data_IF_327410878591
#
_entry.id   IF_327410878591
#
_cell.length_a   1.000
_cell.length_b   1.000
_cell.length_c   1.000
_cell.angle_alpha   90.00
_cell.angle_beta   90.00
_cell.angle_gamma   90.00
#
_symmetry.space_group_name_H-M   'P 1'
#
loop_
_entity.id
_entity.type
_entity.pdbx_description
1 polymer ?
#
# COMPACT_ATOMS: atom_id res chain seq x y z
N UNK A 1 -36.15 21.50 -5.99
CA UNK A 1 -34.56 21.71 -6.65
C UNK A 1 -33.25 21.73 -5.43
N UNK A 2 -33.79 22.01 -3.75
CA UNK A 2 -32.57 21.67 -3.04
C UNK A 2 -32.23 19.73 -2.68
N UNK A 3 -33.28 19.03 -3.20
CA UNK A 3 -32.83 18.10 -2.84
C UNK A 3 -31.45 17.18 -3.43
N UNK A 4 -31.50 17.86 -5.11
CA UNK A 4 -30.10 17.19 -5.44
C UNK A 4 -29.20 18.12 -5.08
N UNK A 5 -28.15 18.91 -4.63
CA UNK A 5 -27.38 19.35 -4.15
C UNK A 5 -27.21 18.57 -2.87
N UNK A 6 -27.78 18.19 -1.45
CA UNK A 6 -27.52 17.57 -0.46
C UNK A 6 -27.55 15.97 -0.85
N UNK A 7 -28.30 15.52 -1.80
CA UNK A 7 -27.48 14.23 -2.62
C UNK A 7 -26.59 14.02 -3.08
N UNK A 8 -25.99 15.30 -3.93
CA UNK A 8 -24.35 15.73 -4.14
C UNK A 8 -23.02 15.43 -3.20
N UNK A 9 -23.92 16.34 -1.82
CA UNK A 9 -22.87 16.54 -1.44
C UNK A 9 -22.47 15.12 -0.35
N UNK A 10 -23.75 14.67 0.41
CA UNK A 10 -23.98 13.09 0.81
C UNK A 10 -23.17 12.10 0.07
N UNK A 11 -22.87 12.24 -1.45
CA UNK A 11 -22.03 11.52 -2.34
C UNK A 11 -20.29 11.56 -1.66
N UNK A 12 -20.23 12.95 -2.24
CA UNK A 12 -18.84 13.50 -1.58
C UNK A 12 -17.82 13.23 -0.36
N UNK A 13 -19.51 13.37 0.84
CA UNK A 13 -19.01 12.60 2.06
C UNK A 13 -18.54 10.94 1.90
N UNK A 14 -19.57 10.52 1.62
CA UNK A 14 -19.14 8.77 1.50
C UNK A 14 -17.83 8.47 0.60
N UNK A 15 -17.46 9.25 -0.17
CA UNK A 15 -16.15 9.07 -1.22
C UNK A 15 -15.41 9.33 -0.15
N UNK A 16 -15.47 10.68 0.51
CA UNK A 16 -14.35 10.53 1.77
C UNK A 16 -14.10 10.18 2.41
N UNK A 17 -15.16 9.17 3.04
CA UNK A 17 -15.26 8.16 4.39
C UNK A 17 -14.57 6.82 3.49
N UNK A 18 -15.08 6.58 2.25
CA UNK A 18 -14.81 5.31 1.32
C UNK A 18 -13.40 5.38 0.69
N UNK A 19 -12.57 6.86 0.75
CA UNK A 19 -11.01 6.92 0.88
C UNK A 19 -10.11 6.69 1.88
N UNK A 20 -10.84 6.46 3.41
CA UNK A 20 -10.34 5.82 4.21
C UNK A 20 -10.00 4.79 4.47
N UNK A 21 -11.20 3.81 4.41
CA UNK A 21 -11.89 2.75 4.09
C UNK A 21 -11.55 2.34 3.13
N UNK A 22 -10.54 1.11 2.88
CA UNK A 22 -10.34 0.22 2.04
C UNK A 22 -11.47 -0.67 1.44
N UNK A 23 -12.62 0.17 1.11
CA UNK A 23 -13.63 -0.69 0.52
C UNK A 23 -13.62 -1.20 -1.12
N UNK A 24 -13.66 -2.78 -1.13
CA UNK A 24 -13.55 -3.47 -2.44
C UNK A 24 -14.46 -2.75 -3.33
N UNK A 25 -15.48 -1.57 -3.27
CA UNK A 25 -16.06 -1.33 -4.67
C UNK A 25 -14.87 -0.18 -5.16
N UNK A 26 -14.37 -0.64 -6.25
CA UNK A 26 -14.10 0.69 -7.32
C UNK A 26 -15.67 0.48 -8.36
N UNK A 27 -16.30 1.93 -7.76
CA UNK A 27 -17.41 2.07 -8.76
C UNK A 27 -16.58 3.09 -10.36
N UNK A 28 -17.47 2.84 -11.24
CA UNK A 28 -17.45 3.87 -11.94
C UNK A 28 -17.22 5.30 -12.08
N UNK A 29 -17.67 5.74 -10.91
CA UNK A 29 -17.26 7.29 -10.55
C UNK A 29 -15.79 7.45 -10.23
N UNK A 30 -15.49 6.36 -9.74
CA UNK A 30 -14.01 6.41 -8.99
C UNK A 30 -12.98 6.64 -10.68
N UNK A 31 -13.47 5.20 -11.08
CA UNK A 31 -12.73 4.99 -12.58
C UNK A 31 -12.62 6.40 -13.28
N UNK A 32 -13.99 7.39 -13.49
CA UNK A 32 -13.81 8.49 -14.06
C UNK A 32 -12.77 9.55 -13.35
N UNK A 33 -12.70 9.27 -12.17
CA UNK A 33 -12.10 10.29 -11.91
C UNK A 33 -10.47 9.88 -11.95
N UNK A 34 -9.97 8.97 -11.99
CA UNK A 34 -8.66 8.45 -11.83
C UNK A 34 -8.15 9.47 -13.04
N UNK A 35 -6.85 9.79 -12.32
CA UNK A 35 -5.91 10.52 -13.28
C UNK A 35 -4.41 9.30 -13.57
N UNK A 36 -4.19 9.14 -15.17
CA UNK A 36 -3.06 8.18 -15.15
C UNK A 36 -1.67 9.29 -14.70
N UNK A 37 -1.00 8.75 -13.86
CA UNK A 37 -0.32 8.94 -13.47
C UNK A 37 1.60 8.25 -13.24
N UNK A 38 2.50 8.81 -13.37
CA UNK A 38 4.07 8.52 -13.74
C UNK A 38 4.74 7.36 -12.98
N UNK A 39 3.56 7.11 -11.74
CA UNK A 39 4.23 6.18 -10.93
C UNK A 39 3.39 4.97 -10.67
N UNK A 40 2.22 5.23 -11.63
CA UNK A 40 1.48 4.02 -12.28
C UNK A 40 2.33 3.17 -13.42
N UNK A 41 2.59 3.75 -14.43
CA UNK A 41 3.61 3.21 -15.41
C UNK A 41 4.44 2.74 -14.56
N UNK A 42 5.14 2.95 -13.69
CA UNK A 42 6.65 2.52 -13.15
C UNK A 42 5.94 1.13 -12.50
N UNK A 43 5.24 1.55 -11.54
CA UNK A 43 4.37 0.25 -10.68
C UNK A 43 3.95 -1.20 -11.51
N UNK A 44 3.31 -0.61 -12.93
CA UNK A 44 2.96 -1.83 -13.49
C UNK A 44 4.18 -2.07 -14.22
N UNK A 45 5.75 -1.42 -14.81
CA UNK A 45 6.48 -1.83 -14.84
C UNK A 45 7.09 -2.80 -14.32
N UNK A 46 7.24 -2.41 -12.82
CA UNK A 46 7.77 -3.24 -11.65
C UNK A 46 6.88 -4.18 -11.30
N UNK A 47 5.60 -4.67 -11.51
CA UNK A 47 4.84 -5.77 -11.35
C UNK A 47 5.06 -6.89 -12.23
N UNK A 48 5.11 -6.44 -13.55
CA UNK A 48 5.65 -6.96 -14.15
C UNK A 48 6.84 -8.00 -14.49
N UNK A 49 7.46 -7.13 -14.41
CA UNK A 49 8.75 -7.71 -14.21
C UNK A 49 9.35 -8.65 -12.62
N UNK A 50 8.73 -8.64 -11.75
CA UNK A 50 8.46 -9.11 -10.22
C UNK A 50 8.17 -10.31 -10.65
N UNK A 51 6.62 -10.09 -11.22
CA UNK A 51 6.05 -11.51 -11.41
C UNK A 51 6.50 -12.47 -12.54
N UNK A 52 7.44 -11.96 -13.31
CA UNK A 52 8.50 -12.84 -13.95
C UNK A 52 9.08 -13.75 -13.47
N UNK A 53 9.77 -12.95 -12.40
CA UNK A 53 11.10 -13.03 -11.67
C UNK A 53 10.70 -14.30 -11.09
N UNK A 54 9.76 -14.43 -10.26
CA UNK A 54 8.83 -15.47 -9.35
C UNK A 54 10.36 -15.32 -7.82
N UNK A 55 10.45 -14.10 -7.26
CA UNK A 55 11.76 -13.91 -6.09
C UNK A 55 10.54 -13.44 -4.91
N UNK A 56 11.13 -13.72 -4.02
CA UNK A 56 10.65 -12.95 -2.64
C UNK A 56 11.21 -11.46 -2.96
N UNK A 57 9.89 -10.60 -2.75
CA UNK A 57 10.18 -9.29 -3.47
C UNK A 57 9.17 -8.34 -2.17
N UNK A 58 9.88 -7.33 -1.60
CA UNK A 58 8.89 -6.29 -0.80
C UNK A 58 9.18 -4.80 -2.09
N UNK A 59 7.86 -4.35 -2.43
CA UNK A 59 7.90 -3.41 -2.92
C UNK A 59 7.12 -2.33 -2.16
N UNK A 60 8.00 -1.09 -2.01
CA UNK A 60 7.62 0.02 -1.32
C UNK A 60 6.82 1.07 -1.78
N UNK A 61 5.57 1.11 -1.07
CA UNK A 61 4.85 2.51 -1.61
C UNK A 61 4.65 3.77 -0.66
N UNK A 62 5.85 4.28 -0.45
CA UNK A 62 5.88 5.77 0.19
C UNK A 62 5.42 6.93 -0.57
N UNK A 63 4.47 7.51 0.39
CA UNK A 63 4.08 9.31 0.21
C UNK A 63 3.66 9.27 1.41
N UNK A 64 2.87 10.66 1.17
CA UNK A 64 2.21 11.16 2.63
C UNK A 64 0.83 11.23 2.58
N UNK A 65 -0.52 11.11 3.69
CA UNK A 65 -1.31 11.23 3.51
C UNK A 65 -2.22 11.95 2.30
N UNK A 66 -2.97 11.22 1.75
CA UNK A 66 -3.85 11.99 0.45
C UNK A 66 -2.88 12.00 -0.71
N UNK A 67 -1.73 11.22 -1.13
CA UNK A 67 -0.90 10.89 -1.83
C UNK A 67 -1.96 10.31 -3.17
N UNK A 68 -3.08 9.37 -2.63
CA UNK A 68 -3.35 8.88 -3.60
C UNK A 68 -3.34 7.49 -4.02
N UNK A 69 -2.15 6.57 -2.74
CA UNK A 69 -1.35 5.16 -2.16
C UNK A 69 -2.37 4.32 -2.69
N UNK A 70 -3.70 3.87 -1.37
CA UNK A 70 -4.60 3.62 -1.82
C UNK A 70 -5.94 3.71 -2.46
N UNK A 71 -6.02 4.44 -3.71
CA UNK A 71 -6.64 4.68 -4.82
C UNK A 71 -5.87 4.18 -5.56
N UNK A 72 -4.56 4.35 -6.03
CA UNK A 72 -3.57 3.69 -6.81
C UNK A 72 -3.65 1.74 -6.64
N UNK A 73 -3.44 1.45 -5.71
CA UNK A 73 -3.40 -0.12 -5.31
C UNK A 73 -5.40 -0.36 -5.72
N UNK A 74 -6.14 0.41 -5.67
CA UNK A 74 -8.05 -0.29 -5.93
C UNK A 74 -8.03 0.15 -7.28
N UNK A 75 -7.14 1.05 -7.81
CA UNK A 75 -7.51 1.05 -9.26
C UNK A 75 -6.67 -0.16 -9.74
N UNK A 76 -5.32 -0.43 -9.71
CA UNK A 76 -4.65 -1.57 -10.06
C UNK A 76 -5.47 -2.82 -9.59
N UNK A 77 -5.95 -3.01 -8.94
CA UNK A 77 -6.77 -4.34 -8.75
C UNK A 77 -7.74 -4.37 -9.46
N UNK A 78 -8.73 -3.28 -9.73
CA UNK A 78 -9.84 -3.85 -10.06
C UNK A 78 -9.71 -2.85 -11.53
N UNK A 79 -8.49 -2.54 -12.11
CA UNK A 79 -8.80 -1.99 -14.01
C UNK A 79 -8.09 -3.07 -14.40
N UNK A 80 -7.22 -3.81 -13.89
CA UNK A 80 -6.65 -4.25 -14.35
C UNK A 80 -6.62 -5.85 -14.88
N UNK A 81 -7.29 -6.42 -15.98
CA UNK A 81 -7.57 -7.52 -16.44
C UNK A 81 -6.30 -8.67 -16.78
N UNK A 82 -4.71 -8.17 -15.72
CA UNK A 82 -3.79 -8.90 -16.37
C UNK A 82 -3.49 -9.52 -15.18
N UNK A 83 -4.20 -9.67 -14.17
CA UNK A 83 -4.18 -9.80 -12.79
C UNK A 83 -2.67 -9.65 -11.88
N UNK A 84 -2.23 -8.66 -12.19
CA UNK A 84 -0.45 -8.02 -11.66
C UNK A 84 -0.12 -8.08 -10.76
N UNK A 85 -1.74 -8.27 -9.51
CA UNK A 85 -1.54 -7.91 -8.21
C UNK A 85 -2.07 -9.14 -7.30
N UNK A 86 -2.52 -10.09 -7.95
CA UNK A 86 -3.05 -11.62 -7.32
C UNK A 86 -1.48 -12.54 -6.70
N UNK A 87 -0.28 -12.24 -7.14
CA UNK A 87 0.45 -13.02 -6.72
C UNK A 87 1.15 -11.80 -5.09
N UNK A 88 0.50 -10.78 -5.00
CA UNK A 88 1.06 -9.65 -3.88
C UNK A 88 0.46 -9.81 -2.62
N UNK A 89 0.57 -9.69 -1.56
CA UNK A 89 -0.35 -9.02 -0.09
C UNK A 89 -0.09 -7.63 0.00
N UNK A 90 -1.09 -7.34 -0.04
CA UNK A 90 -1.25 -5.82 0.51
C UNK A 90 -1.66 -5.33 1.54
N UNK A 91 -0.47 -4.43 2.05
CA UNK A 91 -0.98 -3.87 3.03
C UNK A 91 -0.80 -2.65 3.16
N UNK A 92 -1.79 -1.85 3.52
CA UNK A 92 -1.92 -0.52 3.72
C UNK A 92 -2.05 0.46 4.94
N UNK A 93 -1.00 0.90 4.86
CA UNK A 93 -0.84 1.57 7.04
C UNK A 93 -2.32 2.40 7.20
N UNK A 94 -2.85 3.55 5.99
CA UNK A 94 -4.12 3.90 6.74
C UNK A 94 -5.17 3.26 6.68
N UNK A 95 -5.59 2.19 6.59
CA UNK A 95 -6.34 1.13 6.97
C UNK A 95 -6.15 0.24 8.20
N UNK A 96 -5.28 -0.01 8.05
CA UNK A 96 -5.07 -0.76 9.61
C UNK A 96 -4.90 -0.70 10.95
N UNK A 97 -5.21 0.62 11.86
CA UNK A 97 -5.03 0.91 12.90
C UNK A 97 -5.94 0.29 13.84
N UNK A 98 -6.98 -0.94 13.18
CA UNK A 98 -7.90 -1.14 13.52
C UNK A 98 -8.27 -2.27 15.18
N UNK A 99 -6.39 -2.65 15.40
CA UNK A 99 -6.32 -3.18 16.70
C UNK A 99 -6.34 -2.34 17.40
N UNK A 100 -7.24 -2.09 18.60
CA UNK A 100 -7.00 -1.18 19.95
C UNK A 100 -5.76 -1.48 21.02
N UNK A 101 -5.07 -2.60 20.83
CA UNK A 101 -4.21 -3.14 21.66
C UNK A 101 -2.62 -3.08 20.65
N UNK A 102 -2.50 -3.16 19.80
CA UNK A 102 -1.58 -3.11 19.04
C UNK A 102 -0.91 -1.61 18.44
N UNK A 103 0.34 -1.40 18.66
CA UNK A 103 0.95 -0.09 18.29
C UNK A 103 1.07 -0.20 16.41
N UNK A 104 1.07 0.93 16.28
CA UNK A 104 1.51 0.83 14.57
C UNK A 104 3.05 -0.11 14.14
N UNK A 105 3.72 0.42 15.07
CA UNK A 105 4.84 -0.75 15.14
C UNK A 105 5.01 -2.13 15.08
N UNK A 106 4.07 -2.46 16.30
CA UNK A 106 3.82 -4.22 16.76
C UNK A 106 3.60 -4.94 15.05
N UNK A 107 2.19 -3.83 14.38
CA UNK A 107 1.76 -4.59 13.21
C UNK A 107 2.54 -4.50 12.19
N UNK A 108 3.32 -3.46 12.16
CA UNK A 108 4.45 -3.48 11.18
C UNK A 108 5.25 -4.65 11.01
N UNK A 109 6.06 -4.83 12.66
CA UNK A 109 7.01 -5.80 12.80
C UNK A 109 6.05 -7.45 12.25
N UNK A 110 5.31 -7.65 12.96
CA UNK A 110 4.62 -8.88 12.40
C UNK A 110 4.64 -9.11 10.90
N UNK A 111 3.70 -8.23 10.31
CA UNK A 111 3.58 -7.85 8.49
C UNK A 111 5.27 -8.29 7.20
N UNK A 112 6.32 -7.24 8.41
CA UNK A 112 7.15 -7.61 7.65
C UNK A 112 8.20 -8.47 7.86
N UNK A 113 7.51 -9.29 9.21
CA UNK A 113 8.24 -10.18 9.58
C UNK A 113 8.75 -11.48 8.18
N UNK A 114 8.22 -11.61 7.12
CA UNK A 114 9.02 -12.59 6.24
C UNK A 114 10.36 -11.75 5.41
N UNK A 115 10.58 -10.54 5.74
CA UNK A 115 11.66 -9.84 5.58
C UNK A 115 12.80 -9.20 6.30
N UNK A 116 12.47 -9.81 7.70
CA UNK A 116 13.58 -9.48 8.89
C UNK A 116 14.79 -10.07 8.31
N UNK A 117 15.96 -9.96 9.07
CA UNK A 117 17.43 -10.03 8.84
C UNK A 117 18.14 -11.54 8.85
N UNK A 118 16.70 -12.57 9.59
CA UNK A 118 16.60 -14.28 9.28
C UNK A 118 16.11 -14.98 8.31
N UNK A 119 14.73 -14.29 7.56
CA UNK A 119 14.53 -15.11 6.62
C UNK A 119 14.08 -13.83 5.37
N UNK A 120 14.37 -12.73 5.08
CA UNK A 120 15.11 -11.95 3.72
C UNK A 120 15.85 -12.55 2.58
N UNK A 121 16.80 -13.61 3.38
CA UNK A 121 17.47 -14.77 2.67
C UNK A 121 16.66 -15.86 1.79
N UNK A 122 15.70 -16.31 2.39
CA UNK A 122 14.86 -17.20 2.26
C UNK A 122 14.15 -16.96 0.84
N UNK A 123 14.12 -17.15 -0.75
CA UNK A 123 13.33 -17.37 -1.72
C UNK A 123 12.24 -18.36 -1.61
N UNK A 124 11.28 -17.46 -0.75
CA UNK A 124 9.93 -18.79 -0.57
C UNK A 124 9.29 -18.08 -1.63
N UNK A 125 9.60 -17.29 -2.42
CA UNK A 125 8.73 -16.34 -3.41
C UNK A 125 7.53 -15.46 -2.98
N UNK A 126 7.53 -15.14 -1.43
CA UNK A 126 6.61 -14.26 -1.19
C UNK A 126 6.52 -12.91 -1.33
N UNK A 127 5.50 -12.45 -1.92
CA UNK A 127 5.71 -10.96 -2.23
C UNK A 127 4.55 -9.98 -1.72
N UNK A 128 4.70 -9.12 -1.59
CA UNK A 128 4.32 -8.04 -0.41
C UNK A 128 4.40 -6.47 -1.34
N UNK A 129 3.48 -5.81 -1.40
CA UNK A 129 3.16 -4.53 -1.50
C UNK A 129 2.73 -3.53 -0.30
N UNK A 130 3.79 -2.54 0.38
CA UNK A 130 3.58 -1.85 1.49
C UNK A 130 2.99 -0.54 1.01
N UNK A 131 1.85 -0.03 1.24
CA UNK A 131 1.84 1.55 0.49
C UNK A 131 1.55 2.38 2.56
N UNK A 132 2.60 2.88 2.76
CA UNK A 132 3.04 3.46 4.02
C UNK A 132 3.56 4.66 4.10
N UNK A 133 3.37 5.63 5.31
CA UNK A 133 3.77 7.21 4.81
C UNK A 133 5.32 7.02 5.29
N UNK A 134 5.87 7.79 4.68
CA UNK A 134 7.60 7.88 5.17
C UNK A 134 7.63 7.88 6.44
N UNK A 135 7.46 9.01 6.99
CA UNK A 135 7.61 9.15 8.65
C UNK A 135 7.04 7.74 9.51
N UNK A 136 6.03 7.09 9.47
CA UNK A 136 5.64 5.82 9.68
C UNK A 136 6.95 4.67 9.55
N UNK A 137 7.11 4.41 8.30
CA UNK A 137 8.22 3.63 7.78
C UNK A 137 9.95 4.18 8.45
N UNK A 138 10.26 5.50 8.54
CA UNK A 138 11.32 5.95 9.46
C UNK A 138 10.88 5.66 11.00
N UNK A 139 9.57 5.68 11.72
CA UNK A 139 9.48 5.56 12.95
C UNK A 139 9.89 3.96 13.61
N UNK A 140 9.08 3.33 12.62
CA UNK A 140 9.54 2.00 12.78
C UNK A 140 11.13 1.32 12.42
N UNK A 141 11.66 1.75 11.44
CA UNK A 141 12.71 1.53 10.97
C UNK A 141 13.90 1.76 12.55
N UNK A 142 13.94 2.90 13.10
CA UNK A 142 14.35 3.78 14.25
C UNK A 142 13.94 3.01 15.47
N UNK A 143 12.64 1.76 15.49
CA UNK A 143 12.50 1.79 16.98
C UNK A 143 13.49 0.44 16.66
N UNK A 144 13.12 -0.38 18.21
CA UNK A 144 13.74 -1.39 18.84
C UNK A 144 13.79 -2.59 17.96
N UNK A 145 12.30 -3.11 17.26
CA UNK A 145 11.80 -3.83 16.41
C UNK A 145 12.06 -3.83 14.93
N UNK A 146 12.64 -2.82 14.12
CA UNK A 146 12.99 -1.95 13.15
C UNK A 146 14.71 -2.73 13.21
N UNK A 147 15.16 -2.75 14.61
CA UNK A 147 16.97 -3.10 14.59
C UNK A 147 16.65 -4.89 13.84
N UNK A 148 15.94 -5.92 13.88
CA UNK A 148 15.62 -6.81 12.72
C UNK A 148 15.89 -7.07 11.84
N UNK A 149 15.86 -5.86 11.31
CA UNK A 149 15.70 -5.09 9.76
C UNK A 149 16.64 -4.39 9.21
N UNK A 150 17.93 -5.09 9.15
CA UNK A 150 19.04 -4.42 8.58
C UNK A 150 18.96 -3.91 7.08
N UNK A 151 18.69 -4.99 6.53
CA UNK A 151 18.87 -5.09 4.73
C UNK A 151 17.02 -3.69 4.32
N UNK A 152 16.46 -3.75 5.58
CA UNK A 152 15.56 -2.73 5.29
C UNK A 152 15.97 -1.29 4.99
N UNK A 153 16.75 -1.29 6.19
CA UNK A 153 17.13 0.19 6.78
C UNK A 153 17.76 0.59 5.94
N UNK A 154 18.85 -0.04 5.42
CA UNK A 154 19.83 0.30 4.69
C UNK A 154 19.20 0.64 3.20
N UNK A 155 18.32 0.35 2.88
CA UNK A 155 17.56 0.57 1.44
C UNK A 155 16.96 1.95 1.55
N UNK A 156 16.28 2.36 2.79
CA UNK A 156 15.87 3.38 3.09
C UNK A 156 16.59 4.19 3.03
N UNK A 157 17.70 4.05 3.71
CA UNK A 157 18.67 5.34 3.63
C UNK A 157 19.50 5.65 2.66
N UNK A 158 19.73 4.72 1.53
CA UNK A 158 20.09 4.91 0.52
C UNK A 158 19.46 5.37 -0.37
N UNK A 159 17.99 5.64 -0.31
CA UNK A 159 17.24 6.17 -1.43
C UNK A 159 15.91 7.23 -0.82
N UNK A 160 16.65 7.31 0.50
CA UNK A 160 15.78 9.24 1.11
C UNK A 160 16.23 10.66 0.61
#
# INVERSE_FOLDING_TARGET
>A
MACSFISELSKLRKLSMESVENTASFDGFKQYLHVLRPVEEELRTLLNRVNSANKKTLILLCGSAGDGKSHLISYLRNADSGHLLDAFELYNDATESSAPLLTSIDTLAEKLAPFNDDNYKNDDGFRMILAINLGTLNNFIESEKGQAFSALKKYVDEND
#
